data_IF_204131168285
#
_entry.id   IF_204131168285
#
_cell.length_a   1.000
_cell.length_b   1.000
_cell.length_c   1.000
_cell.angle_alpha   90.00
_cell.angle_beta   90.00
_cell.angle_gamma   90.00
#
_symmetry.space_group_name_H-M   'P 1'
#
loop_
_entity.id
_entity.type
_entity.pdbx_description
1 polymer ?
#
# COMPACT_ATOMS: atom_id res chain seq x y z
N UNK A 1 -10.72 -9.48 -15.15
CA UNK A 1 -10.66 -8.09 -14.82
C UNK A 1 -10.19 -7.43 -13.65
N UNK A 2 -10.21 -7.67 -12.59
CA UNK A 2 -10.01 -6.95 -11.29
C UNK A 2 -8.61 -7.28 -11.21
N UNK A 3 -8.24 -8.24 -11.56
CA UNK A 3 -6.77 -8.59 -11.86
C UNK A 3 -5.93 -8.00 -12.37
N UNK A 4 -6.57 -7.48 -13.87
CA UNK A 4 -5.99 -6.91 -14.52
C UNK A 4 -6.05 -5.04 -14.31
N UNK A 5 -6.89 -5.09 -13.30
CA UNK A 5 -6.93 -3.54 -12.57
C UNK A 5 -5.76 -3.50 -11.75
N UNK A 6 -5.80 -4.37 -11.01
CA UNK A 6 -4.42 -4.47 -9.99
C UNK A 6 -3.56 -4.67 -10.31
N UNK A 7 -2.54 -5.06 -11.32
CA UNK A 7 -1.93 -5.01 -11.91
C UNK A 7 -1.59 -3.12 -12.68
N UNK A 8 -2.51 -2.91 -13.61
CA UNK A 8 -2.36 -1.60 -13.63
C UNK A 8 -1.74 -0.74 -12.70
N UNK A 9 -2.88 -0.76 -11.32
CA UNK A 9 -2.54 0.16 -10.20
C UNK A 9 -0.99 -0.39 -9.80
N UNK A 10 -0.69 -1.07 -10.10
CA UNK A 10 0.64 -1.51 -8.85
C UNK A 10 1.97 -1.26 -10.16
N UNK A 11 1.39 -0.92 -11.22
CA UNK A 11 2.65 -0.58 -12.29
C UNK A 11 2.45 1.06 -12.10
N UNK A 12 1.30 1.24 -11.82
CA UNK A 12 1.09 3.58 -11.79
C UNK A 12 0.86 3.58 -10.28
N UNK A 13 1.51 3.17 -9.42
CA UNK A 13 1.28 2.83 -7.97
C UNK A 13 1.43 4.46 -7.49
N UNK A 14 2.29 5.24 -7.68
CA UNK A 14 2.75 6.50 -7.77
C UNK A 14 2.02 7.84 -8.28
N UNK A 15 0.74 7.15 -9.48
CA UNK A 15 0.09 7.93 -10.16
C UNK A 15 -1.27 8.25 -9.55
N UNK A 16 -1.68 9.00 -9.61
CA UNK A 16 -3.62 9.08 -9.51
C UNK A 16 -3.84 8.34 -9.63
N UNK A 17 -4.99 7.43 -9.23
CA UNK A 17 -5.94 7.08 -10.34
C UNK A 17 -7.18 8.02 -10.43
N UNK A 18 -7.10 7.68 -11.36
CA UNK A 18 -8.59 7.94 -12.50
C UNK A 18 -9.26 6.85 -12.55
N UNK A 19 -10.35 6.86 -12.16
CA UNK A 19 -11.44 5.89 -12.50
C UNK A 19 -11.92 5.31 -13.69
N UNK A 20 -12.05 6.56 -14.47
CA UNK A 20 -12.84 6.82 -15.73
C UNK A 20 -11.58 6.24 -16.62
N UNK A 21 -10.67 6.53 -16.37
CA UNK A 21 -9.24 6.22 -17.64
C UNK A 21 -8.82 4.70 -17.27
N UNK A 22 -9.31 4.00 -16.09
CA UNK A 22 -9.06 2.92 -15.70
C UNK A 22 -10.35 2.09 -16.47
N UNK A 23 -11.33 2.72 -16.05
CA UNK A 23 -12.51 1.90 -16.67
C UNK A 23 -12.64 2.10 -18.47
N UNK A 24 -11.70 3.25 -18.94
CA UNK A 24 -11.84 2.76 -20.15
C UNK A 24 -10.50 1.84 -20.62
N UNK A 25 -9.66 1.65 -20.00
CA UNK A 25 -8.81 0.83 -20.39
C UNK A 25 -9.49 -0.73 -20.52
N UNK A 26 -10.24 -0.85 -19.35
CA UNK A 26 -10.68 -2.41 -19.02
C UNK A 26 -11.83 -2.27 -20.19
N UNK A 27 -11.97 -1.20 -20.88
CA UNK A 27 -13.49 -1.34 -21.37
C UNK A 27 -14.95 -1.51 -21.12
N UNK A 28 -14.56 -0.93 -19.96
CA UNK A 28 -15.98 -1.23 -18.97
C UNK A 28 -16.25 0.04 -18.61
N UNK A 29 -17.39 0.64 -18.17
CA UNK A 29 -18.20 1.36 -17.23
C UNK A 29 -17.61 1.80 -15.93
N UNK A 30 -17.59 3.41 -15.44
CA UNK A 30 -16.98 3.07 -14.00
C UNK A 30 -18.04 2.87 -13.16
N UNK A 31 -19.14 2.53 -13.55
CA UNK A 31 -20.23 1.84 -12.53
C UNK A 31 -20.01 0.35 -12.20
N UNK A 32 -19.70 -0.21 -13.75
CA UNK A 32 -18.99 -1.67 -13.62
C UNK A 32 -17.78 -1.88 -12.91
N UNK A 33 -16.93 -0.85 -13.30
CA UNK A 33 -15.55 -1.16 -12.36
C UNK A 33 -15.65 -1.27 -11.16
N UNK A 34 -16.59 -0.35 -10.32
CA UNK A 34 -16.98 -0.27 -9.21
C UNK A 34 -17.10 -1.55 -8.13
N UNK A 35 -18.58 -1.29 -9.50
CA UNK A 35 -19.56 -2.84 -8.75
C UNK A 35 -18.47 -4.34 -8.86
N UNK A 36 -17.67 -4.20 -9.76
CA UNK A 36 -16.87 -5.55 -9.85
C UNK A 36 -15.79 -5.76 -8.89
N UNK A 37 -15.18 -4.71 -8.88
CA UNK A 37 -14.10 -4.18 -7.27
C UNK A 37 -15.15 -4.91 -6.02
N UNK A 38 -16.09 -4.17 -5.65
CA UNK A 38 -16.91 -4.42 -4.37
C UNK A 38 -17.14 -6.12 -4.43
N UNK A 39 -17.45 -6.39 -5.39
CA UNK A 39 -18.02 -7.92 -5.93
C UNK A 39 -16.69 -8.70 -5.49
N UNK A 40 -15.46 -9.12 -6.24
CA UNK A 40 -14.31 -9.63 -6.11
C UNK A 40 -13.67 -8.93 -4.43
N UNK A 41 -13.70 -8.29 -4.38
CA UNK A 41 -12.34 -7.49 -3.08
C UNK A 41 -13.25 -6.64 -1.49
N UNK A 42 -14.53 -6.75 -2.26
CA UNK A 42 -15.29 -6.17 -0.86
C UNK A 42 -15.13 -4.69 -0.95
N UNK A 43 -14.07 -3.99 -1.70
CA UNK A 43 -14.07 -2.42 -1.45
C UNK A 43 -13.90 -1.98 -2.73
N UNK A 44 -13.86 -0.91 -3.06
CA UNK A 44 -13.88 -0.02 -4.53
C UNK A 44 -13.03 0.32 -4.62
N UNK A 45 -12.57 0.46 -5.85
CA UNK A 45 -11.02 0.66 -6.19
C UNK A 45 -10.11 1.81 -5.90
N UNK A 46 -10.60 3.12 -5.64
CA UNK A 46 -9.97 3.99 -4.82
C UNK A 46 -9.51 3.14 -3.26
N UNK A 47 -9.71 2.28 -2.56
CA UNK A 47 -10.18 1.83 -1.05
C UNK A 47 -8.68 0.68 -1.76
N UNK A 48 -8.76 -0.09 -2.45
CA UNK A 48 -7.82 -1.31 -2.87
C UNK A 48 -6.70 -0.55 -3.59
N UNK A 49 -6.46 0.50 -4.21
CA UNK A 49 -5.22 1.41 -4.47
C UNK A 49 -4.50 2.18 -3.36
N UNK A 50 -5.58 2.28 -2.18
CA UNK A 50 -5.51 2.69 -0.98
C UNK A 50 -4.17 1.92 0.23
N UNK A 51 -4.60 0.81 0.03
CA UNK A 51 -4.11 -0.63 0.61
C UNK A 51 -2.94 -0.83 -0.24
N UNK A 52 -2.80 -1.12 -1.47
CA UNK A 52 -1.63 -1.12 -2.43
C UNK A 52 -0.46 -0.09 -2.20
N UNK A 53 -0.91 1.05 -1.61
CA UNK A 53 0.16 1.97 -1.28
C UNK A 53 0.83 1.90 0.35
N UNK A 54 -0.24 1.43 1.04
CA UNK A 54 0.23 1.06 2.51
C UNK A 54 1.33 -0.02 2.42
N UNK A 55 0.61 -1.35 1.23
CA UNK A 55 1.51 -2.13 1.69
C UNK A 55 3.19 -1.98 1.00
N UNK A 56 2.89 -1.46 0.32
CA UNK A 56 4.22 -0.90 -0.48
C UNK A 56 4.87 0.37 0.52
N UNK A 57 4.56 0.86 1.40
CA UNK A 57 5.05 1.91 2.09
C UNK A 57 5.97 0.90 2.91
N UNK A 58 4.94 -0.28 3.90
CA UNK A 58 5.26 -1.28 4.98
C UNK A 58 6.71 -1.71 4.23
N UNK A 59 6.96 -2.12 3.08
CA UNK A 59 7.79 -2.56 2.34
C UNK A 59 8.75 -1.36 2.37
N UNK A 60 8.53 -0.50 2.16
CA UNK A 60 9.78 0.13 1.50
C UNK A 60 10.37 0.91 3.09
N UNK A 61 9.45 0.92 4.44
CA UNK A 61 9.85 1.16 5.62
C UNK A 61 10.19 -0.18 6.49
N UNK A 62 10.61 -1.37 6.33
CA UNK A 62 11.13 -2.69 6.15
C UNK A 62 12.37 -2.63 5.85
N UNK A 63 12.51 -2.45 5.17
CA UNK A 63 13.65 -2.97 3.90
C UNK A 63 14.38 -1.69 3.29
N UNK A 64 14.43 -0.03 3.60
CA UNK A 64 15.40 0.49 2.99
C UNK A 64 15.44 1.76 4.59
N UNK A 65 15.99 2.67 4.03
CA UNK A 65 16.61 3.75 4.93
C UNK A 65 15.78 4.98 4.77
N UNK A 66 14.97 4.98 3.36
CA UNK A 66 13.91 6.42 3.02
C UNK A 66 13.54 6.81 4.36
N UNK A 67 13.39 8.32 4.40
CA UNK A 67 12.94 9.14 5.06
C UNK A 67 10.86 8.63 5.09
N UNK A 68 10.58 9.30 6.16
CA UNK A 68 8.85 9.05 5.91
C UNK A 68 8.41 9.81 4.50
N UNK A 69 8.65 10.95 4.55
CA UNK A 69 8.36 12.01 3.49
C UNK A 69 8.96 11.32 2.25
N UNK A 70 10.16 10.78 1.84
CA UNK A 70 10.52 10.13 0.89
C UNK A 70 8.95 8.94 0.41
N UNK A 71 8.81 7.45 1.51
CA UNK A 71 8.30 6.93 1.69
C UNK A 71 6.96 7.12 0.81
N UNK A 72 6.30 8.22 1.98
CA UNK A 72 5.07 8.88 1.09
C UNK A 72 4.76 9.05 -0.43
N UNK A 73 6.29 9.79 -0.91
CA UNK A 73 6.26 10.12 -2.22
C UNK A 73 6.05 9.15 -2.79
N UNK A 74 7.16 8.26 -3.11
CA UNK A 74 7.55 6.97 -3.51
C UNK A 74 5.84 6.01 -3.59
N UNK A 75 4.74 6.24 -2.41
CA UNK A 75 3.93 5.76 -2.73
C UNK A 75 2.87 6.62 -3.43
N UNK A 76 3.04 7.85 -3.98
CA UNK A 76 2.11 8.56 -4.32
C UNK A 76 1.35 10.01 -3.97
N UNK A 77 1.97 10.00 -2.47
CA UNK A 77 1.26 11.04 -1.37
C UNK A 77 2.28 12.13 -1.63
N UNK A 78 2.09 13.32 -1.68
CA UNK A 78 2.55 14.46 -1.16
C UNK A 78 2.26 15.43 -0.40
N UNK A 79 1.40 14.99 -0.01
CA UNK A 79 0.86 15.33 1.62
C UNK A 79 1.29 14.90 2.90
N UNK A 80 2.58 14.75 3.12
CA UNK A 80 3.17 13.40 4.37
C UNK A 80 2.31 13.62 5.17
N UNK A 81 1.49 14.57 5.64
CA UNK A 81 0.88 14.46 7.01
C UNK A 81 -0.80 13.38 6.75
N UNK A 82 -1.11 13.51 5.44
CA UNK A 82 -2.57 13.06 5.30
C UNK A 82 -2.17 11.56 5.28
N UNK A 83 -0.89 11.23 4.87
CA UNK A 83 -0.08 9.62 4.31
C UNK A 83 -0.34 9.27 6.42
N UNK A 84 0.45 10.23 7.02
CA UNK A 84 0.89 9.30 8.44
C UNK A 84 -0.67 9.69 8.83
N UNK A 85 -1.53 10.05 8.74
CA UNK A 85 -3.00 9.47 9.63
C UNK A 85 -3.69 8.70 8.52
N UNK A 86 -3.13 8.34 7.15
CA UNK A 86 -3.96 6.92 6.65
C UNK A 86 -2.64 5.89 7.44
N UNK A 87 -1.84 5.77 7.64
CA UNK A 87 -1.31 4.49 7.80
C UNK A 87 -1.25 4.11 9.29
N UNK A 88 -1.69 5.47 10.02
CA UNK A 88 -1.78 5.22 11.87
C UNK A 88 -3.15 4.24 11.58
N UNK A 89 -3.92 4.99 10.74
CA UNK A 89 -5.82 4.19 10.47
C UNK A 89 -5.88 3.14 10.52
N UNK A 90 -5.01 2.69 8.90
CA UNK A 90 -4.95 1.56 8.28
C UNK A 90 -4.59 0.49 9.40
N UNK A 91 -2.84 0.58 9.81
CA UNK A 91 -2.32 -0.17 9.97
C UNK A 91 -1.94 -0.52 12.04
N UNK A 92 -2.53 0.70 12.35
CA UNK A 92 -2.59 0.87 13.85
C UNK A 92 -1.54 0.86 14.80
N UNK A 93 -0.49 1.96 14.12
CA UNK A 93 1.03 2.41 14.90
C UNK A 93 1.07 3.05 13.67
N UNK A 94 2.38 4.07 13.72
CA UNK A 94 2.55 5.32 13.35
C UNK A 94 4.05 4.70 12.43
N UNK A 95 4.45 5.57 11.09
CA UNK A 95 5.29 5.11 10.26
C UNK A 95 6.64 4.60 11.13
N UNK A 96 6.92 5.31 12.37
CA UNK A 96 8.49 4.92 12.67
C UNK A 96 8.05 3.95 13.79
N UNK A 97 7.20 3.76 14.63
CA UNK A 97 6.66 2.41 15.13
C UNK A 97 6.83 1.75 14.55
N UNK A 98 6.33 1.23 13.55
CA UNK A 98 6.46 0.27 12.08
C UNK A 98 7.53 0.21 11.74
N UNK A 99 8.72 1.19 11.40
CA UNK A 99 10.25 1.00 10.70
C UNK A 99 10.69 -0.02 12.00
N UNK A 100 10.07 0.56 13.12
CA UNK A 100 11.30 0.17 14.49
C UNK A 100 11.20 -0.98 14.93
N UNK A 101 9.71 -1.36 14.76
CA UNK A 101 9.22 -2.89 14.95
C UNK A 101 9.73 -3.74 14.26
N UNK A 102 9.77 -3.19 12.85
CA UNK A 102 10.18 -4.79 11.74
C UNK A 102 11.40 -4.65 10.73
N UNK A 103 11.39 -3.68 10.56
CA UNK A 103 12.88 -3.27 10.11
C UNK A 103 13.86 -4.25 10.00
N UNK A 104 14.69 -4.80 11.08
CA UNK A 104 15.30 -5.21 11.40
C UNK A 104 15.03 -6.93 10.76
N UNK A 105 13.52 -7.09 11.26
CA UNK A 105 13.61 -8.23 10.48
C UNK A 105 13.36 -8.93 8.60
N UNK A 106 13.48 -7.54 7.62
CA UNK A 106 13.85 -7.97 6.62
C UNK A 106 15.03 -7.92 6.31
N UNK A 107 15.60 -6.77 6.84
CA UNK A 107 17.64 -5.99 6.50
C UNK A 107 18.41 -7.90 7.27
N UNK A 108 17.82 -8.52 8.39
CA UNK A 108 18.51 -9.49 8.93
C UNK A 108 17.96 -10.86 8.38
N UNK A 109 18.73 -11.22 7.28
CA UNK A 109 18.43 -12.54 6.52
C UNK A 109 18.63 -13.79 7.69
N UNK A 110 19.25 -13.72 8.54
CA UNK A 110 18.84 -15.04 9.43
C UNK A 110 18.17 -14.61 10.70
N UNK A 111 17.23 -14.15 10.87
CA UNK A 111 16.23 -13.95 11.32
C UNK A 111 15.25 -14.68 11.56
N UNK A 112 15.31 -15.33 12.32
CA UNK A 112 14.59 -15.74 11.78
C UNK A 112 13.42 -16.05 13.53
N UNK A 113 13.79 -15.95 13.55
CA UNK A 113 13.64 -16.41 13.56
C UNK A 113 13.23 -16.06 14.42
N UNK A 114 13.45 -16.30 14.50
CA UNK A 114 12.99 -15.96 15.33
C UNK A 114 12.49 -16.32 16.27
N UNK A 115 12.42 -16.00 16.23
CA UNK A 115 12.38 -16.22 16.65
C UNK A 115 12.00 -15.40 17.60
N UNK A 116 11.80 -15.52 17.53
CA UNK A 116 11.40 -14.96 17.51
C UNK A 116 10.84 -14.77 18.66
N UNK A 117 11.18 -14.68 18.97
CA UNK A 117 10.99 -14.34 18.79
C UNK A 117 9.80 -13.85 19.12
N UNK A 118 9.82 -13.53 19.66
CA UNK A 118 8.97 -13.27 19.32
C UNK A 118 8.31 -12.80 19.40
N UNK A 119 7.96 -12.95 19.41
CA UNK A 119 7.99 -12.21 18.70
C UNK A 119 7.41 -11.65 18.71
N UNK A 120 7.74 -11.20 18.68
CA UNK A 120 8.10 -11.17 18.40
C UNK A 120 7.91 -11.09 18.02
N UNK A 121 8.26 -10.93 18.38
CA UNK A 121 8.04 -10.65 17.94
C UNK A 121 7.88 -10.50 17.21
#
# INVERSE_FOLDING_TARGET
MVTKAHELMQKNLSDPLQVPELAAHLNVSDRTLIRRFKTATGQGPIACLQNLRIDKAKWLLESTGKSHESVANSVGYTDISSFRRLFKRSIGMTMGDYRKRFRNRRQSPRAPRSESSPRAS
#
